data_IF_701821473846
#
_entry.id   IF_701821473846
#
_cell.length_a   1.000
_cell.length_b   1.000
_cell.length_c   1.000
_cell.angle_alpha   90.00
_cell.angle_beta   90.00
_cell.angle_gamma   90.00
#
_symmetry.space_group_name_H-M   'P 1'
#
loop_
_entity.id
_entity.type
_entity.pdbx_description
1 polymer ?
#
# COMPACT_ATOMS: atom_id res chain seq x y z
N UNK A 1 8.28 9.30 2.79
CA UNK A 1 8.56 7.85 3.25
C UNK A 1 7.83 6.34 3.90
N UNK A 2 8.43 5.88 4.59
CA UNK A 2 7.77 4.97 5.22
C UNK A 2 6.59 4.96 6.55
N UNK A 3 5.77 4.30 6.74
CA UNK A 3 4.72 4.32 7.82
C UNK A 3 5.15 3.18 8.92
N UNK A 4 5.04 3.20 10.00
CA UNK A 4 5.38 2.17 11.41
C UNK A 4 4.11 2.60 12.33
N UNK A 5 3.61 1.01 13.01
CA UNK A 5 3.31 1.25 14.26
C UNK A 5 4.55 1.28 15.30
N UNK A 6 4.10 2.28 16.01
CA UNK A 6 4.96 2.52 17.41
C UNK A 6 4.25 1.63 18.25
N UNK A 7 5.06 0.79 19.01
CA UNK A 7 4.43 -0.42 19.53
C UNK A 7 4.67 -0.10 21.27
N UNK A 8 6.21 0.96 21.69
CA UNK A 8 6.87 0.77 23.14
C UNK A 8 7.74 1.72 22.58
N UNK A 9 8.40 2.31 23.83
CA UNK A 9 9.73 3.37 23.57
C UNK A 9 10.28 2.72 24.27
N UNK A 10 11.59 2.52 24.19
CA UNK A 10 12.76 2.23 25.02
C UNK A 10 13.99 2.78 24.98
N UNK A 11 14.80 2.78 26.15
CA UNK A 11 16.49 3.28 26.14
C UNK A 11 17.03 2.49 24.72
N UNK A 12 17.84 3.23 23.94
CA UNK A 12 18.82 2.60 22.95
C UNK A 12 19.92 2.45 23.83
N UNK A 13 20.97 1.52 23.23
CA UNK A 13 22.51 1.72 23.24
C UNK A 13 23.17 3.14 22.94
N UNK A 14 22.73 3.89 22.78
CA UNK A 14 23.23 5.39 22.95
C UNK A 14 22.30 6.05 24.31
N UNK A 15 21.26 5.82 24.58
CA UNK A 15 21.33 6.21 25.77
C UNK A 15 20.36 7.40 25.64
N UNK A 16 19.83 7.04 23.79
CA UNK A 16 18.39 8.17 23.25
C UNK A 16 16.93 7.17 23.05
N UNK A 17 15.77 7.74 23.59
CA UNK A 17 14.62 7.23 23.15
C UNK A 17 14.77 6.50 21.54
N UNK A 18 14.10 5.23 21.71
CA UNK A 18 14.36 4.17 20.25
C UNK A 18 12.87 3.39 20.73
N UNK A 19 11.97 3.66 19.52
CA UNK A 19 11.04 3.60 19.33
C UNK A 19 10.57 1.71 18.72
N UNK A 20 10.26 1.05 19.39
CA UNK A 20 9.73 -0.54 18.91
C UNK A 20 9.07 -0.50 17.70
N UNK A 21 9.05 -0.89 16.51
CA UNK A 21 8.01 -0.53 15.89
C UNK A 21 7.93 -2.10 15.15
N UNK A 22 6.28 -1.79 14.43
CA UNK A 22 6.03 -3.21 13.93
C UNK A 22 4.90 -2.45 12.23
N UNK A 23 5.15 -3.42 11.65
CA UNK A 23 4.15 -2.91 10.16
C UNK A 23 3.02 -3.40 10.32
N UNK A 24 2.45 -4.13 10.60
CA UNK A 24 1.25 -4.66 10.87
C UNK A 24 1.10 -5.48 11.77
N UNK A 25 -0.04 -6.01 12.46
CA UNK A 25 -0.67 -6.88 13.73
C UNK A 25 0.04 -8.44 13.66
N UNK A 26 0.28 -9.03 12.85
CA UNK A 26 0.67 -10.26 12.12
C UNK A 26 2.07 -11.03 11.57
N UNK A 27 3.00 -9.51 11.80
CA UNK A 27 4.63 -9.37 11.55
C UNK A 27 4.75 -9.86 12.70
N UNK A 28 5.72 -10.82 12.14
CA UNK A 28 6.53 -11.25 13.77
C UNK A 28 7.69 -10.21 13.54
N UNK A 29 7.94 -9.43 12.85
CA UNK A 29 9.07 -8.75 12.85
C UNK A 29 9.04 -7.31 13.39
N UNK A 30 9.74 -7.13 14.45
CA UNK A 30 10.32 -5.91 15.34
C UNK A 30 11.50 -5.59 15.48
N UNK A 31 11.07 -4.44 14.95
CA UNK A 31 12.39 -3.30 14.39
C UNK A 31 12.58 -2.33 15.66
N UNK A 32 13.81 -1.89 15.39
CA UNK A 32 14.08 -0.38 16.62
C UNK A 32 14.61 0.85 16.09
N UNK A 33 13.89 1.43 16.16
CA UNK A 33 14.60 3.02 15.30
C UNK A 33 14.88 4.09 16.11
N UNK A 34 15.87 4.64 16.29
CA UNK A 34 15.97 5.82 17.21
C UNK A 34 14.73 6.72 16.40
N UNK A 35 14.10 7.37 18.07
CA UNK A 35 12.82 8.46 17.90
C UNK A 35 13.49 9.50 16.95
N UNK A 36 14.41 10.00 16.98
CA UNK A 36 14.91 11.14 15.96
C UNK A 36 14.29 11.29 14.52
N UNK A 37 14.07 9.92 14.29
CA UNK A 37 14.36 9.87 12.46
C UNK A 37 12.61 9.37 12.18
N UNK A 38 11.83 9.73 13.52
CA UNK A 38 10.25 9.19 12.84
C UNK A 38 9.61 10.34 13.28
N UNK A 39 8.81 10.83 12.89
CA UNK A 39 7.83 11.46 13.55
C UNK A 39 6.26 11.26 14.05
N UNK A 40 5.67 11.37 14.83
CA UNK A 40 3.95 11.20 15.19
C UNK A 40 3.39 11.51 14.07
N UNK A 41 2.20 10.68 13.39
CA UNK A 41 1.50 11.22 12.66
C UNK A 41 0.01 11.78 13.39
N UNK A 42 -0.56 12.72 13.49
CA UNK A 42 -0.90 13.59 13.85
C UNK A 42 -2.71 12.93 13.43
N UNK A 43 -3.56 13.13 14.35
CA UNK A 43 -5.04 12.52 13.79
C UNK A 43 -5.88 13.36 12.24
N UNK A 44 -5.63 14.72 12.57
CA UNK A 44 -6.08 15.62 11.62
C UNK A 44 -5.33 14.61 10.04
N UNK A 45 -4.14 14.20 10.74
CA UNK A 45 -3.70 14.22 8.75
C UNK A 45 -4.22 12.68 8.40
N UNK A 46 -4.83 12.23 9.38
CA UNK A 46 -6.05 10.53 9.18
C UNK A 46 -7.08 11.01 9.10
N UNK A 47 -7.94 12.33 9.05
CA UNK A 47 -8.90 12.54 8.86
C UNK A 47 -9.89 12.56 7.77
N UNK A 48 -10.69 11.56 7.18
CA UNK A 48 -11.62 11.36 5.72
C UNK A 48 -11.75 12.39 4.79
N UNK A 49 -10.99 12.39 4.05
CA UNK A 49 -12.00 13.32 2.65
C UNK A 49 -12.79 12.97 2.29
N UNK A 50 -13.72 14.26 1.89
CA UNK A 50 -15.54 14.14 1.42
C UNK A 50 -16.11 13.07 1.92
N UNK A 51 -16.05 12.99 3.19
CA UNK A 51 -16.91 12.04 3.93
C UNK A 51 -18.22 12.11 3.35
N UNK A 52 -18.92 12.99 3.33
CA UNK A 52 -20.15 13.38 3.14
C UNK A 52 -20.51 12.54 1.49
N UNK A 53 -19.69 12.50 0.77
CA UNK A 53 -19.73 11.72 -0.51
C UNK A 53 -20.17 10.40 -0.28
N UNK A 54 -21.37 10.12 -1.06
CA UNK A 54 -22.07 8.51 -0.92
C UNK A 54 -20.60 7.54 -1.22
N UNK A 55 -20.27 6.21 -1.15
CA UNK A 55 -19.11 5.89 -1.65
C UNK A 55 -19.89 5.44 -3.16
N UNK A 56 -20.97 5.38 -3.85
CA UNK A 56 -21.28 4.75 -4.69
C UNK A 56 -21.31 5.84 -5.64
N UNK A 57 -20.74 7.43 -5.32
CA UNK A 57 -20.96 8.69 -6.20
C UNK A 57 -18.95 9.24 -6.40
N UNK A 58 -18.07 7.79 -5.48
CA UNK A 58 -17.06 7.78 -5.71
C UNK A 58 -15.76 6.41 -6.84
N UNK A 59 -15.79 7.12 -7.70
CA UNK A 59 -15.07 6.26 -8.39
C UNK A 59 -13.27 6.33 -8.70
N UNK A 60 -12.16 5.26 -8.84
CA UNK A 60 -11.07 5.07 -9.10
C UNK A 60 -11.04 4.77 -10.76
N UNK A 61 -10.44 5.25 -11.58
CA UNK A 61 -10.00 4.81 -12.69
C UNK A 61 -8.40 4.67 -13.01
N UNK A 62 -8.42 3.40 -13.13
CA UNK A 62 -6.64 3.24 -13.49
C UNK A 62 -6.41 3.00 -14.92
N UNK A 63 -5.70 3.57 -15.59
CA UNK A 63 -4.94 3.88 -17.14
C UNK A 63 -3.54 2.93 -17.15
N UNK A 64 -3.62 1.60 -16.96
CA UNK A 64 -2.27 1.22 -17.64
C UNK A 64 -1.52 1.78 -18.50
N UNK A 65 -2.50 1.72 -20.37
CA UNK A 65 -1.61 2.11 -20.64
C UNK A 65 -1.23 3.76 -20.43
N UNK A 66 -1.51 4.53 -19.78
CA UNK A 66 -0.75 6.08 -19.68
C UNK A 66 -0.40 5.97 -18.00
N UNK A 67 -0.24 4.89 -17.75
CA UNK A 67 0.28 4.63 -16.35
C UNK A 67 -0.35 6.05 -15.61
N UNK A 68 -1.66 5.97 -15.25
CA UNK A 68 -2.36 7.04 -14.74
C UNK A 68 -3.43 6.44 -13.56
N UNK A 69 -3.62 7.65 -12.72
CA UNK A 69 -4.93 7.17 -12.07
C UNK A 69 -5.65 8.61 -11.68
N UNK A 70 -7.31 8.45 -11.72
CA UNK A 70 -8.15 9.61 -12.17
C UNK A 70 -9.16 8.93 -10.75
N UNK A 71 -9.42 9.98 -9.75
CA UNK A 71 -10.15 9.34 -8.83
C UNK A 71 -11.37 10.74 -9.24
N UNK A 72 -12.23 10.27 -9.02
CA UNK A 72 -13.68 10.86 -9.09
C UNK A 72 -14.73 10.95 -8.15
N UNK A 73 -15.31 12.32 -7.99
CA UNK A 73 -16.88 12.32 -7.38
C UNK A 73 -17.76 13.00 -7.90
N UNK A 74 -19.23 12.27 -8.04
CA UNK A 74 -20.56 12.75 -8.83
C UNK A 74 -20.49 12.86 -10.34
N UNK A 75 -18.88 12.19 -10.63
CA UNK A 75 -17.87 12.11 -12.18
C UNK A 75 -17.07 13.27 -12.62
N UNK A 76 -16.98 13.93 -11.15
CA UNK A 76 -16.00 15.37 -11.21
C UNK A 76 -14.72 14.93 -11.04
N UNK A 77 -13.37 14.56 -11.95
CA UNK A 77 -12.37 14.60 -11.20
C UNK A 77 -11.90 15.22 -9.91
N UNK A 78 -11.47 14.46 -8.76
CA UNK A 78 -10.91 15.35 -7.48
C UNK A 78 -9.67 15.16 -6.97
N UNK A 79 -8.89 13.98 -7.85
CA UNK A 79 -7.27 13.96 -7.84
C UNK A 79 -7.05 12.99 -9.64
N UNK A 80 -5.69 13.33 -10.22
CA UNK A 80 -5.16 12.66 -11.28
C UNK A 80 -3.66 12.78 -11.26
N UNK A 81 -2.97 11.60 -11.26
CA UNK A 81 -1.65 11.66 -10.64
C UNK A 81 -1.07 10.27 -11.59
N UNK A 82 0.00 10.41 -11.93
CA UNK A 82 1.09 9.49 -12.75
C UNK A 82 1.23 8.48 -11.47
N UNK A 83 1.20 7.14 -11.86
CA UNK A 83 1.42 6.16 -11.28
C UNK A 83 2.23 4.72 -12.05
N UNK A 84 2.93 4.26 -11.36
CA UNK A 84 3.50 2.44 -11.58
C UNK A 84 2.52 1.75 -11.65
N UNK A 85 2.44 0.93 -12.27
CA UNK A 85 1.93 -0.53 -12.14
C UNK A 85 2.11 -1.98 -12.28
N UNK A 86 2.13 -2.84 -12.38
CA UNK A 86 2.32 -3.98 -12.53
C UNK A 86 3.29 -4.20 -13.89
N UNK A 87 4.53 -5.01 -13.76
CA UNK A 87 5.19 -5.85 -14.90
C UNK A 87 4.49 -6.28 -15.75
N UNK A 88 4.31 -6.40 -17.34
CA UNK A 88 3.74 -6.91 -18.28
C UNK A 88 4.21 -8.90 -17.36
N UNK A 89 3.17 -9.36 -17.75
CA UNK A 89 3.52 -10.81 -17.33
C UNK A 89 3.93 -11.76 -18.71
N UNK A 90 5.39 -12.50 -18.12
CA UNK A 90 5.48 -13.02 -19.91
C UNK A 90 4.56 -14.97 -19.89
N UNK A 91 3.11 -14.63 -18.87
CA UNK A 91 2.38 -16.05 -18.88
C UNK A 91 3.38 -17.67 -19.15
N UNK A 92 4.25 -16.97 -17.79
CA UNK A 92 5.13 -18.53 -17.99
C UNK A 92 4.99 -19.65 -16.97
N UNK A 93 4.63 -21.07 -17.08
CA UNK A 93 3.35 -21.88 -16.24
C UNK A 93 4.07 -21.69 -15.19
N UNK A 94 3.26 -21.20 -14.34
CA UNK A 94 4.02 -22.00 -12.85
C UNK A 94 4.36 -20.39 -12.32
N UNK A 95 4.40 -19.37 -13.33
CA UNK A 95 4.68 -18.12 -12.31
C UNK A 95 3.50 -17.24 -11.60
N UNK A 96 3.61 -16.68 -10.84
CA UNK A 96 2.41 -15.33 -10.21
C UNK A 96 2.51 -14.36 -11.10
N UNK A 97 1.44 -14.04 -11.55
CA UNK A 97 1.32 -12.53 -12.51
C UNK A 97 1.73 -11.50 -11.75
N UNK A 98 2.66 -10.93 -12.64
CA UNK A 98 3.18 -9.57 -11.87
C UNK A 98 2.20 -8.07 -12.87
N UNK A 99 1.49 -8.64 -13.49
CA UNK A 99 0.71 -7.62 -14.42
C UNK A 99 -0.31 -7.06 -13.53
N UNK A 100 -0.51 -5.96 -13.49
CA UNK A 100 -1.51 -5.44 -12.73
C UNK A 100 -3.23 -5.79 -13.29
N UNK A 101 -4.13 -6.66 -12.23
CA UNK A 101 -5.26 -7.27 -13.25
C UNK A 101 -6.15 -5.87 -13.77
N UNK A 102 -6.47 -6.01 -15.10
CA UNK A 102 -7.72 -5.39 -15.64
C UNK A 102 -9.48 -5.73 -14.89
N UNK A 103 -9.96 -4.93 -15.33
CA UNK A 103 -11.44 -5.25 -14.61
C UNK A 103 -12.47 -3.91 -14.27
N UNK A 104 -13.64 -3.94 -13.95
CA UNK A 104 -14.33 -3.07 -14.27
C UNK A 104 -15.01 -2.76 -13.06
N UNK A 105 -14.91 -4.04 -11.85
CA UNK A 105 -15.97 -4.35 -10.59
C UNK A 105 -14.82 -4.27 -9.20
N UNK A 106 -13.57 -3.74 -9.57
CA UNK A 106 -13.13 -4.30 -8.40
C UNK A 106 -13.55 -3.20 -7.45
N UNK A 107 -13.49 -3.69 -5.98
CA UNK A 107 -13.90 -2.35 -5.03
C UNK A 107 -12.87 -2.74 -3.80
N UNK A 108 -12.03 -1.68 -3.36
CA UNK A 108 -11.60 -1.17 -2.08
C UNK A 108 -12.00 -2.22 -1.19
N UNK A 109 -11.55 -3.51 -1.03
CA UNK A 109 -11.68 -4.62 0.33
C UNK A 109 -11.34 -4.10 1.59
N UNK A 110 -9.81 -3.39 1.96
CA UNK A 110 -9.59 -3.41 2.81
C UNK A 110 -7.90 -2.46 2.97
N UNK A 111 -8.13 -1.55 4.14
CA UNK A 111 -6.65 -0.35 4.18
C UNK A 111 -6.36 -0.46 5.39
N UNK A 112 -4.90 -0.14 4.99
CA UNK A 112 -3.53 -0.38 6.34
C UNK A 112 -2.89 0.93 5.95
N UNK A 113 -2.52 1.86 7.17
CA UNK A 113 -1.79 2.71 6.96
C UNK A 113 -0.41 2.02 6.81
N UNK A 114 -0.11 1.03 7.13
CA UNK A 114 1.18 0.38 7.44
C UNK A 114 1.14 -0.97 6.91
N UNK A 115 1.72 -1.45 5.92
CA UNK A 115 1.89 -3.11 5.44
C UNK A 115 3.47 -3.20 5.43
N UNK A 116 4.19 -4.15 6.06
CA UNK A 116 5.25 -5.29 5.48
C UNK A 116 5.07 -5.74 4.48
N UNK A 117 5.31 -5.46 3.06
CA UNK A 117 5.22 -6.42 1.90
C UNK A 117 6.51 -7.46 1.67
N UNK A 118 6.47 -8.49 1.24
CA UNK A 118 7.71 -9.61 1.07
C UNK A 118 6.96 -10.70 1.73
N UNK A 119 7.65 -12.01 1.27
CA UNK A 119 7.82 -13.13 1.55
C UNK A 119 8.08 -13.81 2.85
N UNK A 120 8.23 -13.01 4.02
CA UNK A 120 8.66 -13.19 5.16
C UNK A 120 9.83 -13.61 5.61
N UNK A 121 10.88 -13.68 4.90
CA UNK A 121 12.02 -14.20 4.65
C UNK A 121 13.19 -13.66 4.87
N UNK A 122 13.71 -13.01 5.78
CA UNK A 122 15.18 -12.20 5.53
C UNK A 122 16.22 -12.95 5.77
N UNK A 123 16.15 -14.28 5.67
CA UNK A 123 17.49 -15.18 5.32
C UNK A 123 17.85 -15.03 4.10
N UNK A 124 19.03 -15.03 3.80
CA UNK A 124 19.74 -14.89 2.33
C UNK A 124 20.14 -16.36 1.68
N UNK A 125 19.56 -17.07 2.00
CA UNK A 125 19.66 -18.49 1.77
C UNK A 125 18.17 -19.64 1.60
N UNK A 126 17.10 -18.99 1.77
CA UNK A 126 15.76 -19.46 1.69
C UNK A 126 15.37 -19.74 0.42
N UNK A 127 14.85 -21.24 0.30
CA UNK A 127 14.65 -21.47 -1.23
C UNK A 127 13.52 -21.94 -1.38
N UNK A 128 12.62 -21.54 -2.49
CA UNK A 128 11.37 -22.07 -2.50
C UNK A 128 10.95 -24.18 -2.59
N UNK A 129 9.54 -24.55 -2.45
CA UNK A 129 9.43 -26.18 -2.26
C UNK A 129 10.20 -26.86 -3.18
N UNK A 130 11.02 -25.65 -4.61
CA UNK A 130 11.61 -26.63 -5.46
C UNK A 130 13.19 -26.22 -5.58
N UNK A 131 13.70 -25.66 -4.54
CA UNK A 131 14.45 -25.33 -4.58
C UNK A 131 15.50 -23.90 -5.02
N UNK A 132 14.64 -23.15 -5.81
CA UNK A 132 14.99 -22.06 -6.63
C UNK A 132 14.77 -21.01 -5.43
N UNK A 133 16.29 -20.02 -5.41
CA UNK A 133 16.42 -18.87 -4.76
C UNK A 133 14.91 -18.33 -4.94
N UNK A 134 14.75 -17.63 -3.48
CA UNK A 134 13.26 -16.68 -3.70
C UNK A 134 14.04 -15.02 -4.51
N UNK A 135 13.35 -14.65 -5.03
CA UNK A 135 13.55 -13.57 -5.10
C UNK A 135 12.87 -12.63 -4.26
N UNK A 136 13.47 -13.23 -3.29
CA UNK A 136 12.96 -11.80 -2.10
C UNK A 136 13.07 -10.32 -1.84
N UNK A 137 12.26 -9.91 -1.89
CA UNK A 137 12.27 -8.13 -1.65
C UNK A 137 11.31 -8.30 -0.56
N UNK A 138 11.79 -7.56 0.73
CA UNK A 138 11.48 -6.99 1.94
C UNK A 138 11.06 -5.68 1.98
N UNK A 139 10.19 -5.20 2.22
CA UNK A 139 9.95 -3.37 1.98
C UNK A 139 9.30 -3.70 3.50
N UNK A 140 9.74 -3.12 4.39
CA UNK A 140 8.52 -2.65 5.87
C UNK A 140 7.88 -1.59 5.62
N UNK A 141 7.34 -1.16 5.94
CA UNK A 141 6.45 -0.25 6.54
C UNK A 141 5.82 0.53 4.80
N UNK A 142 5.26 0.02 3.64
CA UNK A 142 4.66 -0.03 2.75
C UNK A 142 3.67 1.30 3.15
N UNK A 143 3.51 2.57 2.74
CA UNK A 143 2.64 3.50 3.62
C UNK A 143 1.54 3.31 3.09
N UNK A 144 0.39 3.87 3.23
CA UNK A 144 -1.48 3.59 2.80
C UNK A 144 -1.74 2.85 1.96
N UNK A 145 -1.70 1.73 1.95
CA UNK A 145 -2.06 0.66 1.79
C UNK A 145 -3.35 0.45 1.26
N UNK A 146 -3.74 0.29 0.22
CA UNK A 146 -5.14 0.08 -0.11
C UNK A 146 -5.50 -0.82 -1.05
N UNK A 147 -6.54 -1.64 -0.81
CA UNK A 147 -6.25 -3.00 -1.27
C UNK A 147 -7.44 -2.87 -2.53
N UNK A 148 -7.47 -3.21 -3.39
CA UNK A 148 -8.84 -3.20 -4.32
C UNK A 148 -8.97 -4.70 -4.91
N UNK A 149 -7.99 -5.42 -5.15
CA UNK A 149 -8.35 -7.28 -5.70
C UNK A 149 -7.23 -7.67 -4.43
N UNK A 150 -8.05 -8.71 -3.81
CA UNK A 150 -7.62 -9.36 -2.35
C UNK A 150 -7.58 -11.05 -2.73
N UNK A 151 -7.51 -11.70 -4.25
CA UNK A 151 -7.28 -12.81 -4.63
C UNK A 151 -5.84 -12.58 -4.64
N UNK A 152 -5.43 -11.98 -5.47
CA UNK A 152 -3.87 -11.84 -5.14
C UNK A 152 -3.25 -10.52 -4.56
N UNK A 153 -4.12 -10.28 -3.97
CA UNK A 153 -3.33 -9.07 -3.21
C UNK A 153 -2.87 -7.74 -3.65
N UNK A 154 -3.71 -7.42 -4.22
CA UNK A 154 -3.11 -6.17 -5.32
C UNK A 154 -3.26 -4.90 -4.96
N UNK A 155 -2.94 -3.83 -4.23
CA UNK A 155 -3.32 -2.69 -4.08
C UNK A 155 -3.03 -1.55 -4.58
N UNK A 156 -3.11 0.07 -4.15
CA UNK A 156 -2.78 1.00 -3.92
C UNK A 156 -1.80 1.18 -3.16
N UNK A 157 -0.58 1.74 -3.13
CA UNK A 157 0.18 1.85 -2.02
C UNK A 157 0.80 3.22 -2.14
N UNK A 158 1.98 4.17 -1.50
CA UNK A 158 3.08 4.68 -1.21
C UNK A 158 3.98 4.07 -1.63
N UNK A 159 5.05 4.83 -2.12
CA UNK A 159 6.49 4.22 -2.71
C UNK A 159 7.48 4.72 -2.12
N UNK A 160 8.61 4.68 -0.88
CA UNK A 160 9.91 5.47 -0.90
C UNK A 160 11.17 4.79 -1.59
N UNK A 161 10.90 3.86 -1.82
CA UNK A 161 11.89 3.37 -2.60
C UNK A 161 12.29 3.33 -4.63
N UNK A 162 11.47 3.85 -5.01
CA UNK A 162 11.93 4.89 -6.06
C UNK A 162 10.75 5.93 -6.59
N UNK A 163 11.06 6.66 -7.55
CA UNK A 163 10.24 7.29 -8.45
C UNK A 163 9.88 7.64 -9.60
N UNK A 164 10.07 6.35 -10.21
CA UNK A 164 9.65 6.46 -11.68
C UNK A 164 8.62 6.02 -11.77
N UNK A 165 7.83 6.81 -11.41
CA UNK A 165 6.39 7.18 -11.99
C UNK A 165 6.06 7.15 -13.57
N UNK A 166 5.19 6.58 -14.21
CA UNK A 166 4.80 6.61 -15.80
C UNK A 166 5.19 5.61 -16.57
N UNK A 167 5.49 4.25 -15.66
CA UNK A 167 6.01 3.32 -16.04
C UNK A 167 5.95 2.23 -15.47
N UNK A 168 5.83 1.13 -15.97
CA UNK A 168 5.73 0.04 -14.97
C UNK A 168 6.72 -0.50 -14.36
N UNK A 169 6.47 -1.05 -13.01
CA UNK A 169 7.55 -1.01 -11.87
C UNK A 169 7.28 -2.25 -10.77
N UNK A 170 5.86 -2.54 -10.74
CA UNK A 170 5.53 -3.32 -8.97
C UNK A 170 5.50 -4.87 -9.91
N UNK A 171 4.79 -5.57 -8.89
CA UNK A 171 5.30 -6.79 -9.07
C UNK A 171 2.64 -7.36 -8.98
N UNK A 172 2.27 -6.39 -9.51
CA UNK A 172 1.04 -5.87 -9.84
C UNK A 172 0.21 -4.97 -9.13
N UNK A 173 0.69 -4.24 -7.94
CA UNK A 173 -0.04 -3.15 -7.09
C UNK A 173 0.31 -1.99 -7.78
N UNK A 174 -0.39 -1.02 -7.30
CA UNK A 174 -0.14 0.25 -8.30
C UNK A 174 0.68 1.08 -7.06
N UNK A 175 1.74 1.55 -7.99
CA UNK A 175 2.68 2.18 -7.22
C UNK A 175 2.23 3.77 -7.34
N UNK A 176 2.25 4.26 -5.89
CA UNK A 176 1.62 6.00 -6.06
C UNK A 176 3.33 6.60 -5.56
N UNK A 177 3.11 8.08 -5.05
CA UNK A 177 3.84 9.22 -4.50
C UNK A 177 3.31 8.68 -3.39
N UNK A 178 4.28 9.11 -2.01
CA UNK A 178 3.56 8.66 -0.73
C UNK A 178 1.96 9.41 -0.71
N UNK A 179 1.75 11.13 -0.52
CA UNK A 179 1.33 11.80 -0.29
C UNK A 179 -0.28 11.65 -1.02
N UNK A 180 0.09 10.81 -2.13
CA UNK A 180 -0.87 11.15 -3.45
C UNK A 180 -1.95 9.66 -2.86
N UNK A 181 -0.78 8.27 -2.32
CA UNK A 181 -1.46 6.95 -1.82
C UNK A 181 -2.40 7.91 -0.66
N UNK A 182 -1.36 8.41 0.02
CA UNK A 182 -2.24 8.83 1.31
C UNK A 182 -3.49 9.44 1.48
N UNK A 183 -3.47 10.43 0.41
CA UNK A 183 -5.16 11.02 0.25
C UNK A 183 -5.88 9.81 -0.70
N UNK A 184 -5.64 8.75 -1.24
CA UNK A 184 -6.82 7.79 -1.73
C UNK A 184 -6.86 7.27 -0.43
N UNK A 185 -6.09 6.90 0.30
CA UNK A 185 -5.96 6.12 1.70
C UNK A 185 -7.16 6.79 2.71
N UNK A 186 -7.57 8.30 2.40
CA UNK A 186 -8.03 9.00 3.21
C UNK A 186 -9.39 9.47 2.29
N UNK A 187 -9.41 9.24 1.71
CA UNK A 187 -10.63 9.68 0.65
C UNK A 187 -11.40 8.32 0.01
N UNK A 188 -10.67 7.41 0.13
CA UNK A 188 -11.85 6.18 -0.16
C UNK A 188 -12.61 5.67 0.66
N UNK A 189 -14.18 4.77 0.83
CA UNK A 189 -14.29 3.55 1.77
C UNK A 189 -13.63 2.40 1.63
N UNK A 190 -13.96 1.36 2.47
CA UNK A 190 -14.61 1.75 4.04
C UNK A 190 -13.60 2.62 4.54
N UNK A 191 -13.91 3.55 5.31
CA UNK A 191 -13.10 5.00 6.84
C UNK A 191 -12.21 4.13 7.42
N UNK A 192 -11.01 4.41 7.45
CA UNK A 192 -10.14 3.67 8.66
C UNK A 192 -10.00 4.51 9.67
N UNK A 193 -10.44 3.47 10.53
CA UNK A 193 -10.20 4.26 12.64
C UNK A 193 -9.10 3.81 13.08
N UNK A 194 -8.61 4.33 13.75
CA UNK A 194 -6.82 4.62 14.33
C UNK A 194 -6.80 3.75 15.47
N UNK A 195 -8.31 3.23 15.68
CA UNK A 195 -8.60 1.39 16.71
C UNK A 195 -7.96 0.41 16.27
N UNK A 196 -8.14 0.29 15.09
CA UNK A 196 -7.68 -0.81 13.96
C UNK A 196 -6.46 -0.72 13.43
N UNK A 197 -5.59 -1.91 12.98
CA UNK A 197 -4.56 -1.95 12.26
C UNK A 197 -4.60 -2.00 10.65
N UNK A 198 -6.41 -2.57 10.23
CA UNK A 198 -6.81 -2.81 8.97
C UNK A 198 -8.15 -2.80 9.15
N UNK A 199 -8.52 -1.98 8.30
CA UNK A 199 -10.36 -1.43 8.09
C UNK A 199 -10.67 -2.79 6.89
N UNK A 200 -11.58 -3.34 7.30
CA UNK A 200 -11.96 -3.85 6.09
C UNK A 200 -13.55 -3.45 5.63
N UNK A 201 -13.64 -4.30 4.63
CA UNK A 201 -15.52 -3.78 4.40
C UNK A 201 -15.41 -3.87 2.46
N UNK A 202 -16.53 -3.48 1.70
CA UNK A 202 -16.97 -2.92 1.00
C UNK A 202 -17.06 -1.71 0.26
N UNK A 203 -15.72 -1.52 -0.50
CA UNK A 203 -15.86 0.06 -0.14
C UNK A 203 -15.89 0.61 -1.90
N UNK A 204 -15.03 1.95 -2.04
CA UNK A 204 -15.07 2.42 -3.48
C UNK A 204 -14.65 1.80 -4.68
N UNK A 205 -15.61 1.52 -5.22
CA UNK A 205 -15.33 1.09 -6.67
C UNK A 205 -13.74 1.70 -7.48
N UNK A 206 -13.43 0.22 -8.43
CA UNK A 206 -12.33 0.51 -8.98
C UNK A 206 -12.13 0.61 -10.11
N UNK A 207 -11.77 0.69 -11.35
CA UNK A 207 -11.97 0.65 -13.20
C UNK A 207 -10.48 0.26 -13.50
N UNK A 208 -9.72 -0.34 -14.03
CA UNK A 208 -8.73 -0.79 -14.66
C UNK A 208 -8.41 -1.26 -15.81
N UNK A 209 -7.76 -0.41 -16.84
CA UNK A 209 -8.31 -0.61 -18.27
C UNK A 209 -6.98 -0.56 -19.42
#
# INVERSE_FOLDING_TARGET
GSTHWVRDIDEGPDGEPWYKIEDEAASSYVYFVPAQHLRAIPDDELTPISPDVPPEDKLIEVSIANQSLTAYENGVPVLQTIISSGLPHANLPGQIPTDTPKGDDFHISSKMPSKHMGNGHLLPDSKDTYGNPFYEYEIPGVPWTTFFEPETGVAFHGTYWHTNFGITMSHGCVNMRTEEAKWIFRWTTPVWHSSVWEERGYGTRVIVH
#
